data_IF_834612779842
#
_entry.id   IF_834612779842
#
_cell.length_a   1.000
_cell.length_b   1.000
_cell.length_c   1.000
_cell.angle_alpha   90.00
_cell.angle_beta   90.00
_cell.angle_gamma   90.00
#
_symmetry.space_group_name_H-M   'P 1'
#
loop_
_entity.id
_entity.type
_entity.pdbx_description
1 polymer ?
#
# COMPACT_ATOMS: atom_id res chain seq x y z
N UNK A 1 -3.51 14.83 3.66
CA UNK A 1 -2.50 15.61 3.28
C UNK A 1 -1.47 14.18 2.69
N UNK A 2 -0.59 14.98 1.18
CA UNK A 2 0.37 14.20 1.04
C UNK A 2 1.63 13.59 1.74
N UNK A 3 2.30 12.81 1.43
CA UNK A 3 3.67 12.87 2.22
C UNK A 3 4.75 13.78 1.40
N UNK A 4 5.48 14.43 1.87
CA UNK A 4 6.72 14.68 0.91
C UNK A 4 7.35 13.69 -0.17
N UNK A 5 7.32 12.72 0.14
CA UNK A 5 7.58 11.91 -0.48
C UNK A 5 6.75 11.19 -1.76
N UNK A 6 5.57 11.32 -1.64
CA UNK A 6 4.14 11.32 -2.44
C UNK A 6 4.41 12.66 -3.37
N UNK A 7 5.11 13.94 -2.57
CA UNK A 7 5.08 15.25 -3.47
C UNK A 7 5.90 15.01 -4.74
N UNK A 8 6.98 14.62 -3.90
CA UNK A 8 8.42 14.02 -4.97
C UNK A 8 8.36 13.10 -5.70
N UNK A 9 7.36 12.49 -5.88
CA UNK A 9 7.02 11.26 -7.10
C UNK A 9 6.09 12.30 -8.10
N UNK A 10 4.90 12.84 -7.80
CA UNK A 10 3.93 13.62 -8.10
C UNK A 10 4.62 14.45 -9.31
N UNK A 11 5.85 14.84 -8.46
CA UNK A 11 6.85 16.33 -9.52
C UNK A 11 7.67 15.79 -10.58
N UNK A 12 8.01 14.35 -10.22
CA UNK A 12 9.03 13.41 -11.08
C UNK A 12 8.09 13.10 -12.14
N UNK A 13 6.91 12.66 -11.90
CA UNK A 13 5.62 12.12 -13.19
C UNK A 13 5.48 13.24 -13.77
N UNK A 14 5.89 14.54 -13.19
CA UNK A 14 5.67 15.61 -14.43
C UNK A 14 6.78 16.23 -14.65
N UNK A 15 7.92 15.88 -14.22
CA UNK A 15 9.02 16.15 -14.90
C UNK A 15 9.13 16.12 -16.12
N UNK A 16 9.19 16.62 -17.21
CA UNK A 16 9.42 16.70 -18.75
C UNK A 16 10.68 16.18 -19.25
N UNK A 17 11.99 16.06 -17.94
CA UNK A 17 12.93 15.64 -18.73
C UNK A 17 13.49 14.01 -17.80
N UNK A 18 12.28 13.59 -17.04
CA UNK A 18 12.35 11.97 -16.39
C UNK A 18 12.20 10.91 -17.30
N UNK A 19 12.50 9.93 -16.75
CA UNK A 19 13.30 8.88 -17.93
C UNK A 19 12.24 7.89 -17.18
N UNK A 20 11.33 7.34 -17.77
CA UNK A 20 10.41 5.80 -18.33
C UNK A 20 10.79 4.95 -17.99
N UNK A 21 10.95 3.51 -17.25
CA UNK A 21 11.28 2.01 -18.18
C UNK A 21 9.62 1.68 -18.13
N UNK A 22 9.82 1.32 -19.79
CA UNK A 22 8.71 0.52 -19.97
C UNK A 22 8.98 -0.93 -19.87
N UNK A 23 8.26 -1.72 -19.17
CA UNK A 23 8.33 -3.08 -18.69
C UNK A 23 6.88 -3.83 -18.39
N UNK A 24 7.66 -5.41 -18.95
CA UNK A 24 6.42 -6.39 -18.26
C UNK A 24 5.93 -6.87 -17.50
N UNK A 25 5.07 -6.89 -16.90
CA UNK A 25 4.32 -6.72 -15.50
C UNK A 25 4.83 -8.14 -14.99
N UNK A 26 4.56 -9.59 -15.74
CA UNK A 26 4.69 -10.45 -15.23
C UNK A 26 6.11 -10.90 -15.37
N UNK A 27 7.02 -10.71 -16.38
CA UNK A 27 8.47 -11.21 -16.50
C UNK A 27 8.85 -9.90 -15.72
N UNK A 28 8.34 -8.77 -15.53
CA UNK A 28 9.67 -7.76 -15.06
C UNK A 28 10.69 -7.31 -15.95
N UNK A 29 10.34 -8.18 -17.33
CA UNK A 29 11.40 -7.59 -18.72
C UNK A 29 11.54 -6.11 -19.40
N UNK A 30 12.50 -5.73 -19.13
CA UNK A 30 12.02 -3.77 -19.96
C UNK A 30 11.92 -4.21 -21.35
N UNK A 31 11.15 -3.73 -21.88
CA UNK A 31 10.18 -3.42 -23.21
C UNK A 31 11.02 -2.04 -23.74
N UNK A 32 11.13 -1.19 -23.34
CA UNK A 32 12.26 0.14 -23.88
C UNK A 32 12.24 1.17 -22.66
N UNK A 33 12.68 2.38 -22.90
CA UNK A 33 12.77 3.53 -22.16
C UNK A 33 11.86 4.73 -22.92
N UNK A 34 11.71 6.25 -22.15
CA UNK A 34 10.75 7.02 -22.66
C UNK A 34 11.44 7.96 -22.01
N UNK A 35 11.34 9.68 -21.85
CA UNK A 35 12.08 10.75 -21.75
C UNK A 35 10.52 11.27 -21.50
N UNK A 36 9.66 11.65 -19.92
CA UNK A 36 9.00 12.46 -19.97
C UNK A 36 7.85 11.52 -20.34
N UNK A 37 6.70 11.58 -19.30
CA UNK A 37 5.36 10.74 -19.30
C UNK A 37 4.28 10.58 -20.46
N UNK A 38 3.76 11.70 -20.93
CA UNK A 38 3.16 11.50 -22.72
C UNK A 38 4.08 10.16 -23.63
N UNK A 39 5.47 10.92 -23.19
CA UNK A 39 6.42 9.74 -24.41
C UNK A 39 6.19 8.61 -24.15
N UNK A 40 6.13 8.30 -22.69
CA UNK A 40 5.34 7.15 -21.92
C UNK A 40 4.91 5.94 -22.26
N UNK A 41 3.95 7.10 -22.39
CA UNK A 41 2.45 6.36 -22.08
C UNK A 41 2.41 5.99 -24.05
N UNK A 42 2.60 6.78 -25.02
CA UNK A 42 2.66 6.87 -26.23
C UNK A 42 3.24 5.84 -26.46
N UNK A 43 4.59 5.82 -26.13
CA UNK A 43 5.19 4.44 -26.88
C UNK A 43 4.99 3.07 -25.51
N UNK A 44 4.45 3.19 -24.37
CA UNK A 44 3.97 1.97 -24.09
C UNK A 44 2.24 1.41 -24.69
N UNK A 45 1.89 2.07 -25.31
CA UNK A 45 0.79 2.08 -26.12
C UNK A 45 1.28 1.24 -27.68
N UNK A 46 2.10 1.82 -28.13
CA UNK A 46 2.83 1.39 -29.25
C UNK A 46 3.22 0.30 -29.21
N UNK A 47 4.19 -0.50 -28.18
CA UNK A 47 4.60 -1.83 -27.57
C UNK A 47 3.83 -2.80 -27.37
N UNK A 48 2.86 -2.16 -26.42
CA UNK A 48 1.68 -3.33 -26.51
C UNK A 48 1.19 -3.58 -27.51
N UNK A 49 0.60 -2.66 -28.73
CA UNK A 49 -0.36 -3.20 -29.82
C UNK A 49 0.80 -3.92 -30.93
N UNK A 50 2.05 -3.49 -30.77
CA UNK A 50 3.48 -3.98 -31.89
C UNK A 50 3.41 -5.60 -31.49
N UNK A 51 3.48 -6.24 -29.93
CA UNK A 51 3.44 -7.23 -29.64
C UNK A 51 2.36 -8.07 -28.78
N UNK A 52 1.45 -7.48 -29.31
CA UNK A 52 0.00 -8.06 -28.73
C UNK A 52 -0.08 -8.21 -27.52
N UNK A 53 0.56 -8.07 -26.89
CA UNK A 53 0.64 -7.61 -25.14
C UNK A 53 -1.20 -7.81 -24.57
N UNK A 54 -1.21 -7.54 -23.80
CA UNK A 54 -2.60 -7.09 -22.80
C UNK A 54 -2.32 -6.14 -22.50
N UNK A 55 -3.09 -5.31 -22.14
CA UNK A 55 -3.32 -3.68 -21.12
C UNK A 55 -2.64 -4.19 -20.11
N UNK A 56 -2.92 -4.97 -18.97
CA UNK A 56 -2.22 -5.37 -17.58
C UNK A 56 -1.18 -6.25 -17.63
N UNK A 57 -0.47 -6.31 -19.34
CA UNK A 57 1.20 -6.75 -19.57
C UNK A 57 2.12 -5.79 -19.60
N UNK A 58 1.83 -4.95 -19.14
CA UNK A 58 2.86 -3.60 -20.25
C UNK A 58 2.40 -2.20 -18.64
N UNK A 59 3.87 -1.88 -18.52
CA UNK A 59 3.30 -0.45 -17.62
C UNK A 59 4.47 0.04 -17.78
N UNK A 60 4.95 1.13 -16.95
CA UNK A 60 5.66 2.46 -17.36
C UNK A 60 5.80 2.71 -15.51
N UNK A 61 6.98 3.38 -15.25
CA UNK A 61 7.36 3.72 -14.22
C UNK A 61 8.57 4.33 -14.80
N UNK A 62 8.94 5.41 -13.31
CA UNK A 62 10.60 5.61 -13.37
C UNK A 62 11.51 5.05 -13.39
N UNK A 63 13.26 5.46 -14.20
CA UNK A 63 13.99 4.83 -14.44
C UNK A 63 14.38 4.56 -12.97
N UNK A 64 14.68 5.64 -12.07
CA UNK A 64 14.82 5.75 -10.37
C UNK A 64 13.73 4.55 -9.37
N UNK A 65 12.57 4.29 -9.94
CA UNK A 65 11.70 3.17 -9.30
C UNK A 65 11.88 2.54 -9.66
N UNK A 66 12.28 1.92 -10.98
CA UNK A 66 12.71 0.59 -11.44
C UNK A 66 14.22 -0.02 -11.23
N UNK A 67 15.35 0.26 -11.73
CA UNK A 67 16.42 -0.01 -11.06
C UNK A 67 16.92 0.25 -9.80
N UNK A 68 16.24 1.49 -8.88
CA UNK A 68 16.51 1.36 -7.38
C UNK A 68 15.91 0.90 -6.61
N UNK A 69 15.36 -1.05 -7.18
CA UNK A 69 14.52 -1.17 -6.09
C UNK A 69 15.07 -2.17 -5.12
N UNK A 70 14.71 -1.61 -3.81
CA UNK A 70 14.32 -2.08 -2.65
C UNK A 70 13.95 -1.06 -1.49
N UNK A 71 12.70 -0.51 -1.64
CA UNK A 71 11.89 0.01 -0.42
C UNK A 71 11.01 -0.18 -0.37
N UNK A 72 9.94 -0.89 -0.92
CA UNK A 72 8.37 -1.27 -0.90
C UNK A 72 8.01 -3.03 -0.96
N UNK A 73 8.50 -3.79 -1.22
CA UNK A 73 8.16 -4.77 -1.13
C UNK A 73 8.71 -6.14 -1.02
N UNK A 74 9.12 -5.80 0.45
CA UNK A 74 9.82 -7.67 1.09
C UNK A 74 10.17 -6.95 2.59
N UNK A 75 9.31 -7.14 3.86
CA UNK A 75 9.65 -7.58 4.92
C UNK A 75 10.77 -6.74 5.79
N UNK A 76 10.52 -5.48 6.05
CA UNK A 76 11.15 -4.62 7.07
C UNK A 76 10.50 -4.99 8.35
N UNK A 77 11.19 -5.87 9.31
CA UNK A 77 11.62 -6.12 10.58
C UNK A 77 12.19 -5.79 10.61
N UNK A 78 12.43 -4.77 11.53
CA UNK A 78 13.49 -3.77 12.30
C UNK A 78 12.87 -2.39 11.49
N UNK A 79 12.01 -1.66 13.13
CA UNK A 79 12.37 -0.57 13.93
C UNK A 79 12.19 1.30 12.91
N UNK A 80 11.44 1.86 13.03
CA UNK A 80 11.12 3.38 13.30
C UNK A 80 10.57 3.71 11.80
N UNK A 81 9.42 2.81 11.54
CA UNK A 81 8.18 3.02 11.45
C UNK A 81 7.19 3.74 12.65
N UNK A 82 6.91 5.05 12.28
CA UNK A 82 5.86 5.81 12.94
C UNK A 82 4.79 5.52 12.23
N UNK A 83 4.64 4.40 13.22
CA UNK A 83 3.46 3.54 12.82
C UNK A 83 1.78 4.70 11.78
N UNK A 84 1.45 4.13 11.01
CA UNK A 84 0.26 4.18 10.78
C UNK A 84 -0.43 3.30 11.72
N UNK A 85 -0.47 4.02 12.86
CA UNK A 85 -1.57 2.70 13.99
C UNK A 85 -2.76 2.46 13.73
N UNK A 86 -2.63 1.11 12.87
CA UNK A 86 -3.63 0.57 11.99
C UNK A 86 -4.79 0.41 12.90
N UNK A 87 -5.72 1.54 12.84
CA UNK A 87 -7.05 2.05 13.78
C UNK A 87 -7.94 0.68 13.65
N UNK A 88 -8.53 0.14 14.38
CA UNK A 88 -9.18 -0.98 14.13
C UNK A 88 -8.79 -2.30 15.23
N UNK A 89 -9.32 -2.96 15.24
CA UNK A 89 -8.57 -4.30 15.32
C UNK A 89 -7.36 -4.89 14.78
N UNK A 90 -6.66 -5.11 15.40
CA UNK A 90 -5.04 -6.35 15.07
C UNK A 90 -5.55 -7.62 13.88
N UNK A 91 -4.80 -7.90 13.49
CA UNK A 91 -4.79 -9.00 11.99
C UNK A 91 -5.08 -10.54 13.38
N UNK A 92 -4.46 -10.65 14.70
CA UNK A 92 -4.61 -11.59 15.20
C UNK A 92 -5.69 -11.26 16.27
N UNK A 93 -6.58 -10.06 16.31
CA UNK A 93 -7.76 -9.97 16.90
C UNK A 93 -8.01 -9.56 18.74
N UNK A 94 -6.17 -9.39 18.45
CA UNK A 94 -6.08 -9.32 20.61
C UNK A 94 -5.79 -8.29 20.91
N UNK A 95 -5.63 -7.41 19.78
CA UNK A 95 -5.83 -6.05 20.14
C UNK A 95 -6.03 -4.96 19.68
N UNK A 96 -6.80 -3.88 20.19
CA UNK A 96 -7.12 -2.84 18.97
C UNK A 96 -6.38 -1.34 19.49
N UNK A 97 -6.57 -0.80 18.35
CA UNK A 97 -6.07 0.71 17.79
C UNK A 97 -6.95 1.57 18.02
N UNK A 98 -7.75 2.41 19.06
CA UNK A 98 -8.43 3.38 19.22
C UNK A 98 -7.80 4.91 18.08
N UNK A 99 -9.11 5.95 17.66
CA UNK A 99 -8.61 6.73 17.06
C UNK A 99 -7.44 7.94 17.57
N UNK A 100 -7.05 7.79 18.99
CA UNK A 100 -5.64 8.55 19.45
C UNK A 100 -4.34 7.58 19.42
N UNK A 101 -4.47 6.82 18.49
CA UNK A 101 -3.49 5.61 18.45
C UNK A 101 -3.16 4.95 19.49
N UNK A 102 -3.53 4.77 20.31
CA UNK A 102 -3.36 4.12 22.07
C UNK A 102 -4.71 2.63 21.42
N UNK A 103 -3.62 1.53 22.31
CA UNK A 103 -3.74 0.13 21.58
C UNK A 103 -4.21 -0.23 23.11
N UNK A 104 -5.16 -1.04 22.90
CA UNK A 104 -6.15 -1.92 24.04
C UNK A 104 -5.98 -3.28 23.62
N UNK A 105 -5.75 -4.17 25.09
CA UNK A 105 -6.21 -5.62 24.58
C UNK A 105 -7.80 -5.69 24.10
N UNK A 106 -8.01 -6.95 23.27
CA UNK A 106 -9.34 -7.13 23.27
C UNK A 106 -9.56 -8.00 23.77
N UNK A 107 -11.09 -7.57 24.62
CA UNK A 107 -11.25 -8.66 25.44
C UNK A 107 -12.98 -9.18 24.67
N UNK A 108 -13.02 -10.77 25.25
CA UNK A 108 -14.07 -11.75 24.23
C UNK A 108 -15.36 -12.07 25.04
N UNK A 109 -16.54 -11.63 24.86
CA UNK A 109 -17.60 -12.65 25.68
C UNK A 109 -17.27 -14.18 25.68
N UNK A 110 -17.35 -14.73 26.61
CA UNK A 110 -17.91 -16.47 27.04
C UNK A 110 -18.70 -17.09 26.03
N UNK A 111 -19.56 -16.30 25.68
CA UNK A 111 -20.83 -16.59 25.21
C UNK A 111 -20.62 -16.34 23.64
N UNK A 112 -21.23 -17.68 23.03
CA UNK A 112 -20.89 -17.21 21.48
C UNK A 112 -22.41 -16.47 20.90
N UNK A 113 -22.25 -15.99 20.42
CA UNK A 113 -23.54 -15.27 19.63
C UNK A 113 -23.69 -15.64 18.34
N UNK A 114 -25.08 -16.57 17.94
CA UNK A 114 -25.31 -17.09 16.38
C UNK A 114 -25.36 -16.14 15.81
N UNK A 115 -26.12 -14.90 16.31
CA UNK A 115 -26.68 -13.88 15.38
C UNK A 115 -25.54 -13.34 14.49
N UNK A 116 -24.66 -13.03 15.21
CA UNK A 116 -23.39 -12.25 14.78
C UNK A 116 -22.26 -13.43 14.16
N UNK A 117 -22.49 -14.90 14.23
CA UNK A 117 -21.74 -15.90 13.99
C UNK A 117 -20.10 -15.69 14.40
N UNK A 118 -19.94 -14.95 15.92
CA UNK A 118 -19.38 -14.88 16.63
C UNK A 118 -19.18 -14.17 17.91
N UNK A 119 -18.32 -14.02 18.87
CA UNK A 119 -18.02 -13.59 20.09
C UNK A 119 -18.35 -11.98 20.27
N UNK A 120 -18.57 -11.30 21.28
CA UNK A 120 -19.02 -10.48 21.64
C UNK A 120 -17.29 -9.95 21.99
N UNK A 121 -17.07 -8.58 21.16
CA UNK A 121 -15.62 -8.23 21.63
C UNK A 121 -15.95 -6.93 21.61
N UNK A 122 -14.45 -6.03 22.67
CA UNK A 122 -14.68 -5.10 23.30
C UNK A 122 -13.59 -4.38 23.99
N UNK A 123 -13.63 -3.27 24.15
CA UNK A 123 -11.73 -3.09 25.14
C UNK A 123 -12.18 -2.14 26.41
N UNK A 124 -11.44 -2.26 27.31
CA UNK A 124 -11.26 -1.47 29.07
C UNK A 124 -10.65 -0.13 28.14
N UNK A 125 -10.83 1.01 28.32
CA UNK A 125 -9.89 1.97 28.62
C UNK A 125 -9.46 2.26 30.25
N UNK A 126 -8.25 2.83 30.18
CA UNK A 126 -7.50 3.02 31.24
C UNK A 126 -7.92 4.09 32.12
N UNK A 127 -9.60 4.65 31.76
CA UNK A 127 -10.45 5.56 32.93
C UNK A 127 -11.17 3.71 33.86
N UNK A 128 -11.31 2.68 33.31
CA UNK A 128 -12.34 2.08 33.29
C UNK A 128 -13.75 1.69 32.59
N UNK A 129 -13.98 2.23 31.70
CA UNK A 129 -15.20 2.60 30.70
C UNK A 129 -14.59 1.07 29.53
N UNK A 130 -15.91 0.66 29.51
CA UNK A 130 -16.16 -0.58 28.47
C UNK A 130 -16.76 -0.31 27.35
N UNK A 131 -16.08 -1.01 26.39
CA UNK A 131 -16.18 0.13 25.04
C UNK A 131 -16.67 -0.85 23.72
N UNK A 132 -17.42 -1.22 22.95
CA UNK A 132 -18.01 -2.72 22.11
C UNK A 132 -17.13 -2.24 20.72
N UNK A 133 -17.01 -2.59 20.12
CA UNK A 133 -16.20 -3.25 18.63
C UNK A 133 -16.48 -3.70 17.56
N UNK A 134 -18.23 -4.24 18.25
CA UNK A 134 -18.62 -4.98 16.90
C UNK A 134 -19.62 -4.35 16.23
#
# INVERSE_FOLDING_TARGET
MITFKQFLDLCEDYNPNAEFVIFNKKTRAVLGTARGFDQAKTKATSIRKQRGLKFDDVSFMTSRRFYGGSTGRQGASGASTTQRVGLGVSRDARTFTNAYGKRYPVEYSRTYNPSKRGRFRGYTDAQGNYHDLD
#
